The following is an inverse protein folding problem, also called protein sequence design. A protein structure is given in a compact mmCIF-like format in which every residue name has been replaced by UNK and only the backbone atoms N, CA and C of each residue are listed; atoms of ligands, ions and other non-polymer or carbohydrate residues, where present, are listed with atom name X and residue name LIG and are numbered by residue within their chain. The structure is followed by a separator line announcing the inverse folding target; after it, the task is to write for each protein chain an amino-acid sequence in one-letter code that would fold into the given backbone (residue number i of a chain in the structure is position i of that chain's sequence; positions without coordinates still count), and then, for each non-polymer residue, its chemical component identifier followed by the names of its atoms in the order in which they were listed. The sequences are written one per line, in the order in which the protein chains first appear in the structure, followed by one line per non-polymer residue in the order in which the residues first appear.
data_IF_050475582591
#
_entry.id   IF_050475582591
#
_cell.length_a   1.000
_cell.length_b   1.000
_cell.length_c   1.000
_cell.angle_alpha   90.00
_cell.angle_beta   90.00
_cell.angle_gamma   90.00
#
_symmetry.space_group_name_H-M   'P 1'
#
loop_
_entity.id
_entity.type
_entity.pdbx_description
1 polymer ?
#
# COMPACT_ATOMS: atom_id res chain seq x y z
N UNK A 1 -0.12 48.50 -31.16
CA UNK A 1 0.15 48.31 -30.27
C UNK A 1 0.61 46.80 -30.66
N UNK A 2 1.71 46.44 -30.08
CA UNK A 2 1.95 44.54 -30.36
C UNK A 2 1.66 44.29 -28.77
N UNK A 3 0.10 43.65 -28.78
CA UNK A 3 -0.22 42.06 -27.52
C UNK A 3 0.72 41.58 -27.44
N UNK A 4 1.79 41.65 -26.64
CA UNK A 4 2.59 41.11 -26.02
C UNK A 4 2.12 39.72 -25.21
N UNK A 5 1.70 38.42 -25.92
CA UNK A 5 1.12 37.05 -25.20
C UNK A 5 2.58 36.69 -24.16
N UNK A 6 2.48 36.62 -23.18
CA UNK A 6 3.36 36.17 -22.34
C UNK A 6 3.11 34.52 -22.05
N UNK A 7 3.95 33.96 -22.55
CA UNK A 7 3.40 32.48 -22.21
C UNK A 7 3.52 32.04 -20.77
N UNK A 8 2.49 32.40 -20.02
CA UNK A 8 2.81 31.45 -18.36
C UNK A 8 3.03 30.56 -18.67
N UNK A 9 2.77 29.61 -19.48
CA UNK A 9 3.80 27.88 -19.80
C UNK A 9 4.49 27.99 -18.42
N UNK A 10 5.64 28.68 -18.79
CA UNK A 10 6.83 28.43 -18.46
C UNK A 10 7.17 28.55 -17.03
N UNK A 11 5.98 29.20 -16.05
CA UNK A 11 6.03 29.47 -14.80
C UNK A 11 4.85 28.35 -13.63
N UNK A 12 5.08 27.20 -14.75
CA UNK A 12 4.04 26.31 -14.48
C UNK A 12 4.91 25.23 -13.98
N UNK A 13 6.62 25.38 -14.84
CA UNK A 13 7.45 24.10 -15.17
C UNK A 13 7.49 23.84 -13.52
N UNK A 14 7.96 24.30 -12.38
CA UNK A 14 7.99 23.72 -11.68
C UNK A 14 7.17 22.88 -10.55
N UNK A 15 5.82 23.53 -10.90
CA UNK A 15 4.61 22.82 -10.16
C UNK A 15 4.83 21.14 -11.22
N UNK A 16 4.13 21.43 -12.59
CA UNK A 16 4.33 20.42 -13.41
C UNK A 16 5.85 19.26 -13.00
N UNK A 17 6.75 19.75 -12.61
CA UNK A 17 8.28 18.45 -12.31
C UNK A 17 7.23 18.22 -11.06
N UNK A 18 7.04 18.98 -10.09
CA UNK A 18 6.90 18.16 -8.59
C UNK A 18 5.61 17.27 -9.29
N UNK A 19 4.46 17.13 -9.64
CA UNK A 19 3.52 16.55 -10.04
C UNK A 19 4.64 14.82 -11.07
N UNK A 20 4.95 14.78 -11.58
CA UNK A 20 6.03 13.85 -12.43
C UNK A 20 6.49 13.10 -11.50
N UNK A 21 7.83 14.12 -10.31
CA UNK A 21 8.61 13.74 -9.41
C UNK A 21 7.03 13.15 -8.24
N UNK A 22 6.15 12.92 -8.07
CA UNK A 22 5.42 12.30 -6.90
C UNK A 22 4.71 11.13 -8.29
N UNK A 23 4.41 11.65 -9.61
CA UNK A 23 3.96 10.26 -10.03
C UNK A 23 4.83 8.92 -10.35
N UNK A 24 6.05 9.48 -10.58
CA UNK A 24 7.52 8.72 -10.70
C UNK A 24 7.96 7.84 -9.71
N UNK A 25 7.73 8.78 -8.22
CA UNK A 25 7.50 8.22 -6.89
C UNK A 25 6.81 7.00 -6.21
N UNK A 26 5.43 7.58 -6.82
CA UNK A 26 4.32 6.51 -6.72
C UNK A 26 4.45 5.56 -7.46
N UNK A 27 5.16 5.45 -8.57
CA UNK A 27 5.06 4.43 -10.17
C UNK A 27 6.34 3.27 -9.53
N UNK A 28 7.51 4.16 -8.76
CA UNK A 28 8.34 3.24 -8.02
C UNK A 28 8.47 2.60 -7.20
N UNK A 29 7.21 3.52 -6.18
CA UNK A 29 7.10 2.11 -4.81
C UNK A 29 6.09 1.39 -5.65
N UNK A 30 5.14 1.55 -6.52
CA UNK A 30 4.16 0.41 -6.78
C UNK A 30 4.89 -0.61 -7.74
N UNK A 31 6.10 -0.06 -8.20
CA UNK A 31 6.36 -1.29 -8.52
C UNK A 31 7.35 -2.18 -7.52
N UNK A 32 7.83 -1.33 -6.79
CA UNK A 32 8.86 -1.81 -5.48
C UNK A 32 8.08 -2.49 -4.20
N UNK A 33 6.66 -2.69 -4.37
CA UNK A 33 5.94 -2.67 -3.85
C UNK A 33 5.78 -3.93 -2.64
N UNK A 34 6.23 -4.47 -3.56
CA UNK A 34 6.69 -5.93 -2.86
C UNK A 34 7.57 -6.53 -1.57
N UNK A 35 8.89 -5.78 -2.14
CA UNK A 35 9.89 -5.55 -1.75
C UNK A 35 10.39 -4.53 -0.73
N UNK A 36 9.24 -3.57 -0.60
CA UNK A 36 9.31 -2.52 0.32
C UNK A 36 8.35 -3.42 1.88
N UNK A 37 7.14 -4.47 1.81
CA UNK A 37 6.19 -4.47 2.29
C UNK A 37 7.08 -5.61 2.68
N UNK A 38 8.39 -6.08 2.61
CA UNK A 38 9.05 -7.32 2.70
C UNK A 38 10.31 -6.98 3.89
N UNK A 39 10.26 -5.85 4.04
CA UNK A 39 11.22 -5.08 4.77
C UNK A 39 11.15 -5.31 6.43
N UNK A 40 12.40 -6.04 6.81
CA UNK A 40 12.30 -6.62 8.44
C UNK A 40 12.58 -5.40 9.47
N UNK A 41 13.11 -4.08 8.93
CA UNK A 41 13.60 -2.79 9.05
C UNK A 41 12.22 -1.86 9.67
N UNK A 42 11.17 -2.11 8.89
CA UNK A 42 9.99 -1.65 9.02
C UNK A 42 8.81 -1.97 10.45
N UNK A 43 9.17 -3.21 10.35
CA UNK A 43 8.06 -3.83 11.16
C UNK A 43 8.62 -3.85 12.93
N UNK A 44 10.24 -3.97 12.81
CA UNK A 44 10.68 -3.79 14.47
C UNK A 44 10.55 -2.50 14.58
N UNK A 45 9.99 -1.34 14.01
CA UNK A 45 10.49 -0.20 14.39
C UNK A 45 9.28 1.11 14.53
N UNK A 46 9.45 1.56 15.46
CA UNK A 46 7.88 2.30 16.48
C UNK A 46 7.40 3.65 14.66
N UNK A 47 6.87 2.94 14.30
CA UNK A 47 5.80 3.35 13.05
C UNK A 47 6.59 4.84 12.59
N UNK A 48 7.92 5.48 12.88
CA UNK A 48 8.81 6.58 12.34
C UNK A 48 9.49 6.92 11.79
N UNK A 49 9.90 5.50 11.07
CA UNK A 49 10.93 5.55 10.06
C UNK A 49 10.38 6.03 8.67
N UNK A 50 11.59 6.44 7.97
CA UNK A 50 11.30 6.97 6.64
C UNK A 50 12.17 6.44 5.59
N UNK A 51 10.82 5.15 4.25
CA UNK A 51 11.97 4.09 3.82
C UNK A 51 12.36 5.07 2.42
N UNK A 52 13.66 4.68 1.94
CA UNK A 52 14.71 5.07 0.94
C UNK A 52 14.03 3.98 0.11
N UNK A 53 13.22 5.08 -1.23
CA UNK A 53 12.90 4.49 -2.36
C UNK A 53 13.98 5.24 -3.17
N UNK A 54 14.79 3.78 -3.85
CA UNK A 54 15.50 4.14 -4.90
C UNK A 54 14.53 4.62 -6.09
N UNK A 55 14.40 6.04 -7.36
CA UNK A 55 13.85 6.42 -7.97
C UNK A 55 15.14 6.08 -9.13
N UNK A 56 14.77 5.74 -10.37
CA UNK A 56 15.50 6.05 -11.43
C UNK A 56 15.52 7.63 -11.96
N UNK A 57 16.47 8.18 -11.95
CA UNK A 57 16.20 9.61 -12.52
C UNK A 57 16.47 9.45 -14.10
N UNK A 58 15.61 10.47 -15.06
CA UNK A 58 15.58 10.12 -16.28
C UNK A 58 16.64 11.48 -16.54
N UNK A 59 17.80 11.42 -17.03
CA UNK A 59 18.89 12.33 -17.49
C UNK A 59 17.77 13.19 -18.77
N UNK A 60 17.53 14.60 -18.26
CA UNK A 60 17.53 15.54 -18.92
C UNK A 60 18.42 15.24 -20.60
N UNK A 61 17.45 14.96 -21.59
CA UNK A 61 18.12 15.49 -23.37
C UNK A 61 19.14 16.68 -22.79
N UNK A 62 20.29 16.71 -22.66
CA UNK A 62 21.15 17.09 -23.05
C UNK A 62 21.96 17.57 -24.64
N UNK A 63 21.40 18.15 -24.59
CA UNK A 63 22.16 18.94 -26.10
C UNK A 63 23.71 18.75 -26.00
N UNK A 64 24.01 17.69 -26.75
CA UNK A 64 25.62 17.48 -27.07
C UNK A 64 25.95 17.68 -28.31
N UNK A 65 27.39 18.94 -27.90
CA UNK A 65 27.56 18.80 -29.44
C UNK A 65 28.15 18.04 -30.18
N UNK A 66 27.68 18.21 -31.76
CA UNK A 66 28.31 16.77 -32.29
C UNK A 66 29.54 17.24 -32.57
N UNK A 67 30.80 16.52 -31.90
CA UNK A 67 31.92 16.23 -32.37
C UNK A 67 32.66 15.74 -33.75
N UNK A 68 31.75 14.96 -34.37
CA UNK A 68 31.72 14.55 -35.43
C UNK A 68 31.52 15.52 -36.73
N UNK A 69 30.98 16.41 -36.75
CA UNK A 69 30.74 17.80 -37.52
C UNK A 69 31.86 18.64 -37.53
N UNK A 70 33.03 18.79 -36.89
CA UNK A 70 34.32 19.39 -36.53
C UNK A 70 35.03 18.81 -37.80
N UNK A 71 35.60 20.21 -38.68
CA UNK A 71 36.93 19.57 -39.65
C UNK A 71 37.90 18.61 -39.10
N UNK A 72 38.16 17.34 -38.96
CA UNK A 72 39.24 16.94 -38.65
C UNK A 72 40.01 16.83 -39.37
N UNK A 73 41.70 17.00 -38.96
CA UNK A 73 42.78 17.02 -39.48
C UNK A 73 43.43 15.31 -39.19
N UNK A 74 43.61 14.57 -40.61
CA UNK A 74 44.61 13.71 -40.52
C UNK A 74 45.73 13.58 -40.67
N UNK A 75 46.74 13.13 -40.03
CA UNK A 75 48.09 13.29 -40.36
C UNK A 75 48.51 11.68 -41.10
N UNK A 76 48.68 11.94 -42.62
CA UNK A 76 49.39 10.60 -43.14
C UNK A 76 50.63 10.39 -43.07
N UNK A 77 51.00 9.17 -43.07
CA UNK A 77 52.83 8.61 -43.46
C UNK A 77 52.95 8.91 -44.39
N UNK A 78 52.67 9.91 -45.28
CA UNK A 78 53.57 10.48 -46.40
C UNK A 78 53.23 9.59 -47.89
N UNK A 79 52.74 8.67 -47.98
CA UNK A 79 52.08 7.91 -49.38
C UNK A 79 50.42 7.89 -49.95
N UNK A 80 50.00 8.73 -49.12
CA UNK A 80 48.25 9.43 -49.17
C UNK A 80 47.90 9.70 -50.71
N UNK A 81 47.09 9.24 -51.25
CA UNK A 81 46.65 9.49 -52.80
C UNK A 81 44.79 9.71 -52.17
N UNK A 82 44.63 11.12 -52.63
CA UNK A 82 43.32 11.44 -53.22
C UNK A 82 42.37 10.54 -53.69
N UNK A 83 41.32 10.34 -52.34
CA UNK A 83 40.55 9.43 -52.15
C UNK A 83 40.53 8.25 -50.80
N UNK A 84 41.62 8.54 -50.33
CA UNK A 84 42.38 7.21 -49.43
C UNK A 84 41.32 7.82 -48.03
N UNK A 85 40.66 6.72 -47.53
CA UNK A 85 40.05 6.79 -46.23
C UNK A 85 41.09 6.52 -44.66
N UNK A 86 41.11 7.68 -44.44
CA UNK A 86 42.13 8.41 -43.29
C UNK A 86 41.39 7.10 -42.30
N UNK A 87 40.40 7.01 -41.85
CA UNK A 87 39.85 6.40 -40.23
C UNK A 87 38.63 5.43 -40.97
N UNK A 88 38.07 4.81 -40.56
CA UNK A 88 36.85 4.48 -40.19
C UNK A 88 36.02 4.15 -38.88
N UNK A 89 35.30 4.92 -38.62
CA UNK A 89 34.46 4.71 -37.02
C UNK A 89 34.34 3.30 -36.48
N UNK A 90 35.08 3.23 -35.40
CA UNK A 90 35.10 2.19 -34.84
C UNK A 90 33.47 1.66 -34.52
N UNK A 91 33.49 0.44 -35.11
CA UNK A 91 32.34 -0.06 -34.44
C UNK A 91 32.29 -0.75 -33.51
N UNK A 92 31.30 -0.08 -32.27
CA UNK A 92 31.16 -0.65 -30.94
C UNK A 92 30.67 -2.08 -31.38
N UNK A 93 32.01 -2.93 -30.75
CA UNK A 93 31.49 -4.47 -30.67
C UNK A 93 30.24 -4.49 -29.96
N UNK A 94 29.49 -5.61 -30.49
CA UNK A 94 28.10 -6.17 -30.38
C UNK A 94 28.26 -7.60 -29.76
N UNK A 95 28.16 -7.01 -28.80
CA UNK A 95 28.01 -8.72 -27.54
C UNK A 95 28.68 -8.24 -26.05
N UNK A 96 27.46 -8.56 -25.21
CA UNK A 96 28.15 -8.24 -23.83
C UNK A 96 28.58 -9.46 -23.15
N UNK A 97 29.73 -9.36 -23.05
CA UNK A 97 30.80 -10.61 -22.59
C UNK A 97 29.98 -10.79 -20.93
N UNK A 98 29.51 -12.08 -21.11
CA UNK A 98 29.00 -12.72 -19.54
C UNK A 98 30.62 -13.30 -18.91
N UNK A 99 31.38 -12.58 -18.25
CA UNK A 99 32.55 -12.74 -17.46
C UNK A 99 32.68 -11.29 -16.43
N UNK A 100 33.23 -12.08 -15.06
CA UNK A 100 33.31 -11.84 -14.54
C UNK A 100 34.36 -10.19 -14.09
N UNK A 101 34.37 -9.15 -15.38
CA UNK A 101 34.81 -7.91 -15.64
C UNK A 101 33.67 -7.24 -15.07
N UNK A 102 34.51 -5.78 -15.10
CA UNK A 102 33.19 -4.74 -14.51
C UNK A 102 33.07 -3.91 -15.64
N UNK A 103 31.60 -3.82 -15.98
CA UNK A 103 31.63 -3.38 -17.35
C UNK A 103 31.86 -1.85 -17.22
N UNK A 104 32.22 -1.44 -18.47
CA UNK A 104 32.71 -0.07 -18.60
C UNK A 104 31.12 0.69 -19.14
N UNK A 105 30.27 0.12 -18.69
CA UNK A 105 28.77 1.12 -19.12
C UNK A 105 28.69 1.96 -17.69
N UNK A 106 28.35 3.26 -17.51
CA UNK A 106 28.32 3.74 -16.56
C UNK A 106 26.56 3.37 -16.03
N UNK A 107 27.03 2.46 -14.43
CA UNK A 107 25.61 2.59 -14.14
C UNK A 107 24.53 3.36 -14.03
N UNK A 108 23.46 3.07 -13.64
CA UNK A 108 22.20 3.87 -13.77
C UNK A 108 22.50 4.84 -12.42
N UNK A 109 22.42 6.00 -12.57
CA UNK A 109 22.67 6.69 -11.29
C UNK A 109 20.60 6.71 -10.56
N UNK A 110 20.62 5.97 -9.73
CA UNK A 110 19.57 5.74 -8.91
C UNK A 110 19.69 7.15 -7.64
N UNK A 111 18.67 7.53 -7.32
CA UNK A 111 18.52 8.85 -6.40
C UNK A 111 17.27 8.15 -5.02
N UNK A 112 18.11 8.22 -3.78
CA UNK A 112 17.14 7.88 -2.93
C UNK A 112 15.80 8.82 -2.24
N UNK A 113 14.73 8.45 -2.57
CA UNK A 113 13.78 9.18 -2.28
C UNK A 113 13.32 8.83 -1.00
N UNK A 114 13.45 9.78 0.10
CA UNK A 114 12.54 9.64 1.24
C UNK A 114 11.13 9.61 1.48
N UNK A 115 10.68 8.68 1.83
CA UNK A 115 9.06 8.35 1.64
C UNK A 115 8.65 7.81 3.04
N UNK A 116 7.56 8.36 4.29
CA UNK A 116 7.12 7.93 5.19
C UNK A 116 6.22 6.87 4.97
N UNK A 117 6.54 5.97 5.56
CA UNK A 117 5.62 4.56 5.76
C UNK A 117 4.19 5.00 5.75
N UNK A 118 3.38 5.35 6.41
CA UNK A 118 2.24 6.29 6.40
C UNK A 118 1.56 6.16 4.78
N UNK A 119 1.92 7.37 4.06
CA UNK A 119 2.19 7.17 2.51
C UNK A 119 2.32 6.58 1.96
N UNK A 120 3.21 5.53 2.19
CA UNK A 120 3.19 4.28 1.51
C UNK A 120 2.15 3.29 1.70
N UNK A 121 1.65 3.02 2.91
CA UNK A 121 0.53 2.54 3.34
C UNK A 121 -0.97 3.12 2.53
N UNK A 122 -0.89 4.63 2.56
CA UNK A 122 -2.18 4.96 1.77
C UNK A 122 -2.21 4.46 0.33
N UNK A 123 -0.53 4.42 -0.34
CA UNK A 123 -0.61 4.23 -1.66
C UNK A 123 -0.94 2.58 -1.91
N UNK A 124 -0.68 1.57 -1.30
CA UNK A 124 -1.05 0.34 -1.28
C UNK A 124 -2.36 0.13 -0.82
N UNK A 125 -3.12 0.47 0.04
CA UNK A 125 -4.35 0.43 0.52
C UNK A 125 -5.76 0.78 -0.38
N UNK A 126 -5.08 2.34 -1.29
CA UNK A 126 -6.29 2.95 -2.09
C UNK A 126 -7.17 1.86 -2.21
N UNK A 127 -6.76 1.13 -3.10
CA UNK A 127 -7.52 -0.46 -3.78
C UNK A 127 -8.29 -1.38 -2.61
N UNK A 128 -7.67 -1.17 -0.90
CA UNK A 128 -7.98 -2.33 -0.36
C UNK A 128 -8.94 -2.11 0.31
N UNK A 129 -10.32 -2.66 0.85
CA UNK A 129 -11.15 -2.67 1.73
C UNK A 129 -11.37 -4.04 2.17
N UNK A 130 -12.46 -3.88 3.41
CA UNK A 130 -13.25 -5.33 4.28
C UNK A 130 -14.29 -5.53 2.97
N UNK A 131 -14.35 -6.76 2.58
CA UNK A 131 -15.25 -7.63 1.69
C UNK A 131 -16.31 -7.69 2.58
N UNK A 132 -17.14 -8.09 1.91
CA UNK A 132 -18.53 -8.54 2.25
C UNK A 132 -19.22 -6.99 3.57
N UNK A 133 -18.75 -6.13 3.61
CA UNK A 133 -19.12 -5.01 5.16
C UNK A 133 -20.57 -4.71 4.56
N UNK A 134 -21.59 -5.21 5.83
CA UNK A 134 -22.43 -5.09 5.95
C UNK A 134 -22.79 -3.43 6.63
N UNK A 135 -23.58 -3.15 6.12
CA UNK A 135 -24.62 -2.07 6.97
C UNK A 135 -25.10 -2.48 8.35
N UNK A 136 -24.74 -3.00 9.49
CA UNK A 136 -25.56 -3.59 10.16
C UNK A 136 -25.72 -2.01 11.40
N UNK A 137 -27.20 -2.28 12.49
CA UNK A 137 -28.03 -1.46 12.93
C UNK A 137 -27.18 -0.51 13.80
N UNK A 138 -26.78 0.59 13.91
CA UNK A 138 -26.78 1.50 14.17
C UNK A 138 -26.30 1.83 15.94
N UNK A 139 -25.37 1.30 16.32
CA UNK A 139 -24.48 1.68 17.50
C UNK A 139 -23.39 2.42 16.31
N UNK A 140 -23.88 3.27 15.40
CA UNK A 140 -23.00 4.30 15.05
C UNK A 140 -22.19 4.77 16.00
N UNK A 141 -21.12 4.74 15.76
CA UNK A 141 -20.02 5.14 16.23
C UNK A 141 -19.86 6.56 15.47
N UNK A 142 -19.48 8.44 15.78
CA UNK A 142 -19.18 8.88 14.78
C UNK A 142 -18.40 9.44 14.54
N UNK A 143 -18.25 8.99 13.72
CA UNK A 143 -16.77 9.54 12.50
C UNK A 143 -17.27 10.89 12.32
N UNK A 144 -16.51 12.10 12.33
CA UNK A 144 -16.25 13.54 12.05
C UNK A 144 -15.69 13.61 10.52
N UNK A 145 -16.51 13.39 9.67
CA UNK A 145 -16.14 13.78 7.70
C UNK A 145 -15.68 15.12 7.84
N UNK A 146 -15.00 15.88 7.73
CA UNK A 146 -14.81 17.01 7.26
C UNK A 146 -15.32 17.52 5.79
N UNK A 147 -17.09 17.86 5.23
CA UNK A 147 -17.43 17.79 4.10
C UNK A 147 -16.84 19.24 3.43
N UNK A 148 -16.12 19.84 2.56
CA UNK A 148 -16.50 21.20 1.82
C UNK A 148 -17.47 21.38 1.17
N UNK A 149 -18.98 22.34 2.00
CA UNK A 149 -20.04 22.38 1.67
C UNK A 149 -20.55 23.67 0.58
N UNK A 150 -19.72 24.80 1.15
CA UNK A 150 -19.98 25.81 0.83
C UNK A 150 -19.27 27.09 0.67
N UNK A 151 -19.05 28.32 -0.06
CA UNK A 151 -18.63 28.92 -0.61
C UNK A 151 -19.43 30.70 0.01
N UNK A 152 -18.76 31.12 1.11
CA UNK A 152 -19.87 32.19 1.44
C UNK A 152 -18.89 33.45 1.39
N UNK A 153 -19.79 34.15 1.25
CA UNK A 153 -19.23 36.21 1.79
C UNK A 153 -18.54 36.58 2.53
N UNK A 154 -19.18 35.66 3.71
CA UNK A 154 -18.55 36.10 4.89
C UNK A 154 -18.18 34.13 5.67
N UNK A 155 -17.01 34.87 6.65
CA UNK A 155 -16.47 33.53 7.02
C UNK A 155 -15.04 34.06 8.29
N UNK A 156 -14.58 32.90 8.51
CA UNK A 156 -13.45 32.67 9.40
C UNK A 156 -12.23 33.20 8.49
N UNK A 157 -11.25 33.80 8.59
CA UNK A 157 -10.20 34.81 7.72
C UNK A 157 -9.47 33.84 7.63
N UNK A 158 -8.77 32.87 8.04
CA UNK A 158 -8.29 31.19 8.02
C UNK A 158 -8.91 30.41 6.93
N UNK A 159 -10.25 30.33 6.29
CA UNK A 159 -10.85 29.80 5.38
C UNK A 159 -10.98 30.91 4.46
N UNK A 160 -10.59 31.90 3.99
CA UNK A 160 -10.12 32.58 2.91
C UNK A 160 -9.81 32.13 1.91
N UNK A 161 -10.96 31.51 0.69
CA UNK A 161 -9.76 31.31 -0.67
C UNK A 161 -9.29 32.69 -1.76
N UNK A 162 -8.52 33.14 -1.33
CA UNK A 162 -7.73 34.22 -1.73
C UNK A 162 -7.95 34.16 -3.05
N UNK A 163 -7.82 33.14 -4.45
CA UNK A 163 -8.11 32.81 -5.76
C UNK A 163 -9.34 33.57 -5.94
N UNK A 164 -10.72 32.63 -5.56
CA UNK A 164 -11.90 33.29 -5.78
C UNK A 164 -12.15 34.91 -5.25
N UNK A 165 -11.55 34.90 -4.01
CA UNK A 165 -11.94 36.47 -3.71
C UNK A 165 -11.02 37.36 -4.81
N UNK A 166 -10.07 36.89 -4.97
CA UNK A 166 -9.39 38.03 -6.65
C UNK A 166 -10.37 38.41 -7.41
N UNK A 167 -10.86 37.32 -7.93
CA UNK A 167 -11.55 37.35 -9.37
C UNK A 167 -12.84 37.61 -9.16
N UNK A 168 -13.17 37.71 -7.81
CA UNK A 168 -14.95 38.76 -7.71
C UNK A 168 -13.99 40.10 -7.61
N UNK A 169 -13.51 40.47 -7.17
CA UNK A 169 -12.66 41.71 -7.24
C UNK A 169 -12.47 42.22 -8.32
N UNK A 170 -11.49 41.49 -9.32
CA UNK A 170 -11.35 41.70 -10.75
C UNK A 170 -12.76 41.76 -11.82
N UNK A 171 -13.72 41.18 -11.12
CA UNK A 171 -14.89 40.83 -11.94
C UNK A 171 -15.73 42.22 -11.84
N UNK A 172 -15.75 42.55 -10.28
CA UNK A 172 -16.77 44.12 -9.78
C UNK A 172 -15.79 44.93 -10.36
N UNK A 173 -14.65 45.22 -10.25
CA UNK A 173 -13.92 46.20 -11.16
C UNK A 173 -13.89 46.18 -12.38
N UNK A 174 -14.08 45.24 -13.38
CA UNK A 174 -14.03 45.38 -14.72
C UNK A 174 -15.48 45.81 -15.25
N UNK A 175 -16.61 45.52 -14.06
CA UNK A 175 -18.23 46.23 -14.25
C UNK A 175 -17.53 47.91 -13.99
N UNK A 176 -17.27 47.99 -12.95
CA UNK A 176 -17.49 49.46 -12.55
C UNK A 176 -16.56 50.03 -13.23
N UNK A 177 -15.40 50.08 -13.90
CA UNK A 177 -14.30 50.71 -14.20
C UNK A 177 -14.28 50.70 -15.53
N UNK A 178 -15.07 49.52 -16.60
CA UNK A 178 -14.71 48.94 -17.67
C UNK A 178 -13.22 47.84 -18.03
N UNK A 179 -12.18 48.54 -16.70
CA UNK A 179 -10.91 47.70 -17.23
C UNK A 179 -10.44 46.73 -15.90
N UNK A 180 -10.09 45.55 -16.21
CA UNK A 180 -10.11 44.79 -15.27
C UNK A 180 -8.67 44.55 -14.24
N UNK A 181 -8.90 45.88 -13.23
CA UNK A 181 -7.73 45.63 -12.90
C UNK A 181 -7.92 44.98 -11.00
N UNK A 182 -7.05 44.91 -10.32
CA UNK A 182 -7.28 44.12 -8.96
C UNK A 182 -7.22 45.77 -8.03
N UNK A 183 -8.61 46.11 -7.79
CA UNK A 183 -9.00 46.88 -6.87
C UNK A 183 -8.67 47.16 -5.31
N UNK A 184 -9.60 47.65 -4.58
CA UNK A 184 -9.64 47.90 -3.12
C UNK A 184 -10.65 46.53 -2.90
N UNK A 185 -10.07 45.69 -1.82
CA UNK A 185 -10.95 44.78 -1.83
C UNK A 185 -12.15 45.26 -0.96
N UNK A 186 -12.98 44.96 -1.39
CA UNK A 186 -15.00 44.83 -0.35
C UNK A 186 -15.01 43.96 0.17
N UNK A 187 -15.60 44.24 0.91
CA UNK A 187 -16.41 42.45 1.74
C UNK A 187 -17.13 42.00 0.64
N UNK A 188 -17.91 42.40 0.13
CA UNK A 188 -18.58 41.58 -1.21
C UNK A 188 -17.32 41.04 -2.03
N UNK A 189 -15.93 41.19 -1.80
CA UNK A 189 -15.57 40.32 -3.39
C UNK A 189 -14.57 39.14 -2.03
N UNK A 190 -14.92 39.32 -0.67
CA UNK A 190 -14.34 37.91 -0.16
C UNK A 190 -15.14 36.99 -0.29
N UNK A 191 -14.67 35.78 0.09
CA UNK A 191 -14.89 34.42 -0.19
C UNK A 191 -14.80 33.43 0.61
N UNK A 192 -15.44 32.80 1.30
CA UNK A 192 -14.57 31.83 2.14
C UNK A 192 -15.24 30.65 1.93
N UNK A 193 -14.38 29.33 2.24
CA UNK A 193 -14.78 28.01 2.36
C UNK A 193 -15.61 27.66 3.59
N UNK A 194 -16.64 27.23 3.66
CA UNK A 194 -17.54 26.47 4.85
C UNK A 194 -16.93 25.14 4.84
N UNK A 195 -16.51 24.57 5.59
CA UNK A 195 -17.01 23.41 6.38
C UNK A 195 -17.70 22.87 7.27
N UNK A 196 -18.85 21.84 6.74
CA UNK A 196 -20.00 21.03 7.69
C UNK A 196 -19.21 20.23 8.08
N UNK A 197 -19.18 19.26 9.42
CA UNK A 197 -19.40 18.29 10.14
C UNK A 197 -20.34 17.52 9.72
N UNK A 198 -20.14 16.50 8.65
CA UNK A 198 -21.25 15.24 8.34
C UNK A 198 -20.72 14.23 9.44
N UNK A 199 -21.96 13.73 10.26
CA UNK A 199 -21.58 12.55 11.00
C UNK A 199 -22.12 11.55 9.89
N UNK A 200 -20.94 10.52 9.86
CA UNK A 200 -20.80 9.35 8.93
C UNK A 200 -21.28 8.37 9.58
N UNK A 201 -22.07 7.52 9.81
CA UNK A 201 -22.53 6.09 10.52
C UNK A 201 -21.76 4.99 9.87
N UNK A 202 -20.54 4.56 10.32
CA UNK A 202 -19.62 3.58 9.52
C UNK A 202 -20.28 2.20 10.36
N UNK A 203 -20.09 1.44 9.78
CA UNK A 203 -20.75 0.25 10.45
C UNK A 203 -19.19 -0.40 11.21
N UNK A 204 -19.75 -1.13 12.62
CA UNK A 204 -18.65 -1.41 13.39
C UNK A 204 -18.07 -2.79 12.76
N UNK A 205 -16.84 -3.00 12.90
CA UNK A 205 -16.27 -4.14 11.99
C UNK A 205 -15.20 -4.36 13.59
N UNK A 206 -14.93 -5.87 13.66
CA UNK A 206 -14.13 -6.24 14.25
C UNK A 206 -12.94 -7.22 13.35
N UNK A 207 -11.91 -7.07 14.14
CA UNK A 207 -11.31 -8.13 13.06
C UNK A 207 -10.64 -8.91 14.08
N UNK A 208 -10.53 -10.38 13.91
CA UNK A 208 -9.76 -11.04 14.90
C UNK A 208 -8.77 -11.99 14.25
N UNK A 209 -7.11 -11.11 14.39
CA UNK A 209 -5.96 -11.67 14.31
C UNK A 209 -5.41 -12.89 15.00
N UNK A 210 -5.17 -14.41 14.19
CA UNK A 210 -5.01 -15.36 15.04
C UNK A 210 -3.70 -15.74 14.45
N UNK A 211 -2.67 -15.64 15.03
CA UNK A 211 -1.35 -16.44 14.58
C UNK A 211 -0.68 -17.70 15.59
N UNK A 212 -0.62 -18.71 15.32
CA UNK A 212 0.31 -20.04 15.42
C UNK A 212 1.97 -18.84 16.38
N UNK A 213 1.95 -19.42 17.13
CA UNK A 213 3.58 -19.34 18.00
C UNK A 213 4.18 -20.42 18.34
N UNK A 214 3.93 -21.65 17.89
CA UNK A 214 4.20 -22.81 17.92
C UNK A 214 5.64 -23.02 17.23
N UNK A 215 6.19 -24.48 18.08
CA UNK A 215 7.75 -24.23 17.85
C UNK A 215 8.16 -24.64 16.24
N UNK A 216 7.42 -25.00 15.32
CA UNK A 216 7.66 -25.28 13.78
C UNK A 216 7.18 -23.80 12.81
N UNK A 217 7.04 -22.58 13.89
CA UNK A 217 6.73 -21.15 13.12
C UNK A 217 8.21 -21.06 13.33
N UNK A 218 9.03 -21.40 12.61
CA UNK A 218 10.63 -20.53 12.31
C UNK A 218 10.49 -19.21 11.81
N UNK A 219 11.58 -18.33 12.30
CA UNK A 219 11.81 -17.19 12.23
C UNK A 219 11.22 -16.51 10.84
N UNK A 220 11.73 -17.12 9.71
CA UNK A 220 10.88 -16.69 8.50
C UNK A 220 9.53 -16.90 8.65
N UNK A 221 8.85 -17.32 9.31
CA UNK A 221 7.40 -17.46 9.12
C UNK A 221 6.65 -16.88 10.31
N UNK A 222 6.93 -16.79 11.17
CA UNK A 222 6.42 -15.74 11.87
C UNK A 222 6.87 -14.32 11.60
N UNK A 223 7.87 -13.93 10.74
CA UNK A 223 8.50 -12.86 9.85
C UNK A 223 7.29 -12.49 8.93
N UNK A 224 6.88 -13.41 7.85
CA UNK A 224 6.10 -13.43 6.98
C UNK A 224 4.63 -12.81 7.73
N UNK A 225 4.00 -13.78 8.80
CA UNK A 225 2.99 -13.38 9.42
C UNK A 225 3.09 -11.69 10.21
N UNK A 226 4.16 -11.59 10.79
CA UNK A 226 4.07 -10.28 11.36
C UNK A 226 4.11 -9.35 10.32
N UNK A 227 4.65 -9.23 9.22
CA UNK A 227 4.42 -8.67 8.43
C UNK A 227 3.86 -8.51 7.96
N UNK A 228 2.81 -9.44 7.73
CA UNK A 228 0.82 -9.40 7.31
C UNK A 228 0.35 -8.63 8.10
N UNK A 229 0.54 -9.12 9.35
CA UNK A 229 -0.89 -8.17 10.24
C UNK A 229 -0.02 -6.82 11.06
N UNK A 230 1.14 -6.06 10.62
CA UNK A 230 1.60 -5.04 10.99
C UNK A 230 0.89 -4.22 10.00
N UNK A 231 0.93 -4.58 8.57
CA UNK A 231 0.33 -4.11 7.61
C UNK A 231 -1.43 -3.83 7.45
N UNK A 232 -1.74 -4.75 8.20
CA UNK A 232 -3.41 -4.93 8.24
C UNK A 232 -3.74 -3.96 9.41
N UNK A 233 -2.87 -4.39 10.33
CA UNK A 233 -2.98 -3.20 11.75
C UNK A 233 -3.28 -1.61 11.23
N UNK A 234 -2.20 -1.12 10.35
CA UNK A 234 -1.75 0.04 9.72
C UNK A 234 -2.88 0.74 8.86
N UNK A 235 -3.02 -0.56 7.64
CA UNK A 235 -4.37 -0.24 6.92
C UNK A 235 -5.72 -0.06 7.72
N UNK A 236 -6.12 -1.17 8.55
CA UNK A 236 -7.67 -0.49 9.25
C UNK A 236 -7.26 0.75 9.63
N UNK A 237 -6.69 1.20 10.81
CA UNK A 237 -6.11 1.72 11.34
C UNK A 237 -6.13 3.34 10.91
N UNK A 238 -5.76 3.54 9.85
CA UNK A 238 -5.67 4.40 8.40
C UNK A 238 -6.82 4.69 7.63
N UNK A 239 -7.92 3.61 7.51
CA UNK A 239 -8.90 3.66 6.59
C UNK A 239 -10.34 3.62 6.89
N UNK A 240 -10.63 3.05 8.41
CA UNK A 240 -11.62 3.11 9.19
C UNK A 240 -10.96 3.64 10.52
N UNK A 241 -12.01 4.45 11.11
CA UNK A 241 -12.18 5.02 12.14
C UNK A 241 -12.35 4.47 13.58
N UNK A 242 -13.46 3.31 13.40
CA UNK A 242 -13.95 2.34 14.24
C UNK A 242 -13.88 0.90 14.31
N UNK A 243 -12.32 0.00 14.40
CA UNK A 243 -12.33 -0.96 13.98
C UNK A 243 -11.56 -1.47 14.98
N UNK A 244 -12.09 -2.90 15.88
CA UNK A 244 -11.71 -2.89 16.89
C UNK A 244 -11.06 -4.32 16.41
N UNK A 245 -9.36 -4.62 17.08
CA UNK A 245 -8.62 -5.45 16.74
C UNK A 245 -8.71 -6.57 18.02
N UNK A 246 -8.30 -7.64 17.97
CA UNK A 246 -8.58 -8.78 18.84
C UNK A 246 -7.47 -9.51 18.45
N UNK A 247 -6.26 -9.53 19.62
CA UNK A 247 -4.84 -10.59 19.04
C UNK A 247 -5.11 -11.57 19.88
N UNK A 248 -4.95 -13.03 18.83
CA UNK A 248 -5.05 -14.49 19.96
C UNK A 248 -3.85 -14.91 19.15
N UNK A 249 -2.92 -15.35 20.26
CA UNK A 249 -1.57 -16.13 20.27
C UNK A 249 -2.46 -17.57 20.34
N UNK A 250 -1.97 -18.81 19.51
CA UNK A 250 -1.82 -20.01 20.01
C UNK A 250 -1.00 -20.93 19.83
N UNK A 251 -0.92 -22.40 20.73
CA UNK A 251 -0.18 -23.18 20.56
C UNK A 251 -0.81 -24.61 20.65
N UNK A 252 -0.28 -24.92 22.07
CA UNK A 252 -1.44 -26.36 22.75
C UNK A 252 -2.70 -25.10 23.40
N UNK A 253 -2.70 -24.13 23.73
CA UNK A 253 -3.74 -23.21 24.06
C UNK A 253 -3.62 -22.00 23.82
N UNK A 254 -5.10 -21.26 23.42
CA UNK A 254 -4.86 -20.01 22.91
C UNK A 254 -4.97 -19.17 24.15
N UNK A 255 -4.92 -17.89 23.83
CA UNK A 255 -5.03 -16.76 24.70
C UNK A 255 -5.17 -15.56 24.02
N UNK A 256 -5.85 -14.56 23.99
CA UNK A 256 -5.93 -13.51 24.00
C UNK A 256 -4.62 -12.69 24.13
N UNK A 257 -3.99 -11.79 23.56
CA UNK A 257 -2.71 -11.08 24.14
C UNK A 257 -2.92 -9.61 23.35
N UNK A 258 -2.19 -8.79 23.82
CA UNK A 258 -2.13 -7.33 23.66
C UNK A 258 -1.12 -7.27 22.47
N UNK A 259 -1.36 -6.22 21.56
CA UNK A 259 -0.64 -6.15 20.25
C UNK A 259 0.92 -6.02 20.58
N UNK A 260 1.83 -5.51 21.25
CA UNK A 260 2.90 -5.88 21.84
C UNK A 260 3.27 -7.10 21.88
N UNK A 261 2.65 -7.93 22.19
CA UNK A 261 2.94 -9.39 22.99
C UNK A 261 2.46 -9.99 21.97
N UNK A 262 1.55 -9.96 20.88
CA UNK A 262 1.56 -10.89 19.68
C UNK A 262 2.63 -10.67 19.12
N UNK A 263 3.30 -9.36 18.41
CA UNK A 263 4.80 -9.08 18.19
C UNK A 263 5.90 -9.63 18.50
N UNK A 264 6.08 -9.57 20.13
CA UNK A 264 6.99 -10.33 20.42
C UNK A 264 7.30 -10.90 21.34
N UNK A 265 5.83 -11.95 21.38
CA UNK A 265 5.97 -13.56 22.02
C UNK A 265 6.84 -14.36 21.40
N UNK A 266 7.93 -15.32 22.38
CA UNK A 266 8.51 -16.23 21.74
C UNK A 266 7.78 -17.71 21.59
N UNK A 267 8.78 -18.46 21.24
CA UNK A 267 8.23 -19.96 21.02
C UNK A 267 7.94 -21.12 21.89
N UNK A 268 7.28 -21.67 22.18
CA UNK A 268 7.17 -22.93 23.17
C UNK A 268 5.72 -23.42 22.59
N UNK A 269 5.90 -24.83 22.18
CA UNK A 269 4.56 -25.83 22.02
C UNK A 269 4.27 -26.66 20.96
N UNK A 270 3.35 -27.97 20.90
CA UNK A 270 3.00 -28.12 19.61
C UNK A 270 1.94 -27.37 19.06
N UNK A 271 1.29 -27.67 17.99
CA UNK A 271 0.15 -26.58 16.97
C UNK A 271 -1.56 -27.31 17.44
N UNK A 272 -2.02 -26.57 18.02
CA UNK A 272 -3.57 -27.26 18.39
C UNK A 272 -4.83 -25.97 17.66
N UNK A 273 -5.08 -25.92 16.72
CA UNK A 273 -5.49 -24.87 16.18
C UNK A 273 -7.03 -24.72 16.60
N UNK A 274 -8.02 -25.87 16.78
CA UNK A 274 -9.19 -25.29 17.23
C UNK A 274 -9.38 -24.78 18.60
N UNK A 275 -8.05 -24.51 19.32
CA UNK A 275 -8.32 -24.01 20.41
C UNK A 275 -8.09 -22.58 20.13
N UNK A 276 -7.48 -22.02 19.04
CA UNK A 276 -7.74 -20.46 18.66
C UNK A 276 -9.07 -19.97 18.41
N UNK A 277 -9.74 -21.25 17.59
CA UNK A 277 -11.41 -21.37 17.01
C UNK A 277 -12.46 -20.85 18.07
N UNK A 278 -11.91 -22.02 19.10
CA UNK A 278 -13.10 -22.02 20.42
C UNK A 278 -13.09 -20.61 20.96
N UNK A 279 -11.49 -20.09 21.31
CA UNK A 279 -11.50 -18.89 21.96
C UNK A 279 -12.08 -17.36 20.78
N UNK A 280 -12.22 -18.01 19.70
CA UNK A 280 -12.55 -16.58 18.99
C UNK A 280 -14.20 -16.29 18.56
N UNK A 281 -14.80 -17.67 18.65
CA UNK A 281 -15.98 -18.21 19.18
C UNK A 281 -16.58 -17.63 20.52
N UNK A 282 -15.81 -17.66 20.88
CA UNK A 282 -15.99 -17.31 22.80
C UNK A 282 -16.10 -15.38 22.95
N UNK A 283 -15.55 -15.01 22.25
CA UNK A 283 -14.89 -13.69 21.85
C UNK A 283 -15.88 -13.08 21.25
N UNK A 284 -16.22 -13.81 20.56
CA UNK A 284 -17.30 -13.24 19.26
C UNK A 284 -18.50 -13.25 20.01
N UNK A 285 -18.86 -14.43 20.76
CA UNK A 285 -20.57 -14.08 21.61
C UNK A 285 -20.34 -13.86 22.88
N UNK A 286 -19.14 -13.13 23.47
CA UNK A 286 -19.24 -12.42 24.94
C UNK A 286 -19.21 -10.58 23.94
N UNK A 287 -18.45 -10.73 23.33
CA UNK A 287 -18.39 -8.73 22.98
C UNK A 287 -18.60 -8.48 21.52
N UNK A 288 -18.84 -9.39 20.63
CA UNK A 288 -19.29 -8.92 19.48
C UNK A 288 -20.18 -10.05 18.44
N UNK A 289 -21.20 -9.63 19.02
CA UNK A 289 -22.19 -10.76 18.28
C UNK A 289 -22.68 -10.14 17.14
N UNK A 290 -22.55 -11.19 15.98
CA UNK A 290 -22.62 -10.91 14.94
C UNK A 290 -24.36 -10.59 14.06
N UNK A 291 -24.76 -9.72 15.21
CA UNK A 291 -26.10 -9.03 14.02
C UNK A 291 -25.44 -7.16 14.05
N UNK A 292 -24.65 -7.65 15.22
CA UNK A 292 -24.20 -5.62 15.37
C UNK A 292 -22.81 -5.21 15.16
N UNK A 293 -22.20 -6.58 14.47
CA UNK A 293 -20.47 -6.63 14.40
C UNK A 293 -20.30 -6.94 12.94
N UNK A 294 -19.43 -6.54 11.74
CA UNK A 294 -19.01 -7.28 10.67
C UNK A 294 -17.59 -7.97 11.59
N UNK A 295 -17.61 -9.16 11.37
CA UNK A 295 -16.41 -10.14 11.90
C UNK A 295 -15.69 -10.46 10.51
N UNK A 296 -14.09 -9.92 10.88
CA UNK A 296 -13.23 -10.82 10.23
C UNK A 296 -12.21 -11.63 11.16
N UNK A 297 -12.03 -12.98 10.88
CA UNK A 297 -11.03 -13.79 11.40
C UNK A 297 -10.05 -14.14 10.63
N UNK A 298 -8.93 -13.51 10.72
CA UNK A 298 -7.51 -14.05 9.80
C UNK A 298 -6.55 -14.81 10.44
N UNK A 299 -6.71 -16.01 10.40
CA UNK A 299 -5.26 -17.22 10.94
C UNK A 299 -4.16 -17.23 10.09
N UNK A 300 -3.19 -17.19 10.80
CA UNK A 300 -1.55 -17.69 10.39
C UNK A 300 -1.12 -18.65 10.68
N UNK A 301 -0.92 -20.06 10.49
CA UNK A 301 -0.37 -20.70 10.50
C UNK A 301 0.98 -21.63 9.29
N UNK A 302 1.63 -22.66 9.96
CA UNK A 302 2.40 -23.53 8.62
C UNK A 302 1.90 -24.15 8.45
N UNK A 303 0.58 -24.76 8.63
CA UNK A 303 -0.18 -25.71 8.03
C UNK A 303 -0.46 -27.07 8.96
N UNK A 304 0.71 -26.81 9.67
CA UNK A 304 1.13 -28.27 10.63
C UNK A 304 0.14 -28.23 11.74
N UNK A 305 -0.82 -29.24 12.20
CA UNK A 305 -1.64 -29.44 13.10
C UNK A 305 -1.72 -31.22 13.26
N UNK A 306 -2.16 -31.00 14.92
CA UNK A 306 -2.51 -32.24 15.02
C UNK A 306 -3.35 -32.62 14.33
N UNK A 307 -3.62 -34.24 13.89
CA UNK A 307 -4.20 -35.04 12.94
C UNK A 307 -5.52 -35.48 13.78
N UNK A 308 -5.29 -35.47 15.13
CA UNK A 308 -6.61 -35.52 16.15
C UNK A 308 -7.62 -34.22 16.25
N UNK A 309 -6.83 -33.11 15.78
CA UNK A 309 -7.69 -31.90 15.90
C UNK A 309 -8.10 -31.42 14.81
N UNK A 310 -7.94 -32.06 13.62
CA UNK A 310 -8.59 -31.65 12.27
C UNK A 310 -9.68 -32.03 12.53
N UNK A 311 -10.72 -32.77 12.86
CA UNK A 311 -11.92 -32.70 12.55
C UNK A 311 -12.56 -32.17 13.45
N UNK A 312 -12.18 -31.32 14.15
CA UNK A 312 -12.57 -30.18 15.35
C UNK A 312 -12.72 -29.23 14.73
N UNK A 313 -11.49 -28.63 14.43
CA UNK A 313 -10.69 -27.85 13.30
C UNK A 313 -11.63 -27.46 12.57
N UNK A 314 -12.20 -28.40 11.40
CA UNK A 314 -12.76 -28.37 10.41
C UNK A 314 -14.26 -27.56 11.05
N UNK A 315 -14.77 -28.01 11.96
CA UNK A 315 -16.50 -27.66 12.90
C UNK A 315 -16.20 -26.73 12.87
N UNK A 316 -15.01 -26.46 13.92
CA UNK A 316 -15.29 -25.07 14.39
C UNK A 316 -14.78 -23.90 13.30
N UNK A 317 -14.30 -24.14 12.87
CA UNK A 317 -14.41 -23.00 11.66
C UNK A 317 -15.67 -23.05 10.45
N UNK A 318 -16.33 -24.19 10.11
CA UNK A 318 -17.93 -23.96 9.83
C UNK A 318 -18.58 -23.27 11.06
N UNK A 319 -18.53 -23.52 11.97
CA UNK A 319 -19.42 -22.80 12.95
C UNK A 319 -18.56 -20.79 13.19
N UNK A 320 -17.59 -20.80 12.97
CA UNK A 320 -16.83 -19.47 12.79
C UNK A 320 -17.06 -18.82 11.43
N UNK A 321 -17.98 -19.39 10.23
CA UNK A 321 -17.38 -18.82 8.71
C UNK A 321 -18.83 -18.55 8.98
N UNK A 322 -19.63 -19.67 9.68
CA UNK A 322 -21.31 -19.13 9.83
C UNK A 322 -21.52 -17.98 10.44
N UNK A 323 -20.91 -17.70 11.07
CA UNK A 323 -21.11 -15.80 12.09
C UNK A 323 -20.45 -15.23 11.43
N UNK A 324 -19.35 -15.56 10.62
CA UNK A 324 -18.10 -14.02 10.50
C UNK A 324 -18.57 -13.80 8.60
N UNK A 325 -17.90 -12.55 8.57
CA UNK A 325 -18.45 -12.13 7.26
C UNK A 325 -17.54 -12.66 5.89
N UNK A 326 -16.39 -13.05 6.30
CA UNK A 326 -15.17 -13.14 5.86
C UNK A 326 -14.50 -13.69 6.80
N UNK A 327 -13.91 -15.35 6.80
CA UNK A 327 -12.67 -16.56 7.33
C UNK A 327 -11.60 -16.30 6.24
N UNK A 328 -10.26 -15.62 6.87
CA UNK A 328 -9.28 -15.71 6.10
C UNK A 328 -8.35 -16.94 7.20
N UNK A 329 -7.84 -17.52 5.69
CA UNK A 329 -6.59 -18.73 6.76
C UNK A 329 -5.68 -18.31 5.35
N UNK A 330 -3.95 -17.45 6.39
CA UNK A 330 -3.14 -18.29 5.83
C UNK A 330 -2.11 -19.24 5.66
N UNK A 331 -1.44 -19.83 5.17
CA UNK A 331 -0.62 -21.12 4.96
C UNK A 331 0.53 -20.23 4.57
N UNK A 332 1.68 -20.58 5.65
CA UNK A 332 3.42 -20.09 5.37
C UNK A 332 4.15 -21.13 5.00
N UNK A 333 4.80 -21.10 4.01
CA UNK A 333 5.38 -22.15 3.40
C UNK A 333 6.88 -22.02 4.03
N UNK A 334 7.71 -23.00 3.38
CA UNK A 334 9.26 -22.90 3.86
C UNK A 334 9.85 -22.07 2.64
N UNK A 335 10.77 -21.20 2.94
CA UNK A 335 11.50 -20.25 1.94
C UNK A 335 12.11 -21.15 0.94
N UNK A 336 11.79 -21.08 -0.29
CA UNK A 336 12.54 -21.81 -1.33
C UNK A 336 12.12 -23.12 -1.77
N UNK A 337 10.95 -23.58 -1.13
CA UNK A 337 10.10 -24.85 -1.39
C UNK A 337 8.93 -24.50 -2.77
N UNK A 338 9.40 -25.14 -3.53
CA UNK A 338 8.75 -24.98 -5.04
C UNK A 338 6.94 -25.09 -5.13
N UNK A 339 6.20 -24.39 -5.16
CA UNK A 339 4.75 -24.77 -5.05
C UNK A 339 4.25 -26.18 -5.84
N UNK A 340 4.86 -26.60 -6.25
CA UNK A 340 4.46 -28.05 -6.31
C UNK A 340 3.99 -29.03 -5.35
N UNK A 341 4.67 -28.66 -4.14
CA UNK A 341 4.14 -29.68 -2.98
C UNK A 341 3.13 -28.65 -2.49
N UNK A 342 2.09 -29.60 -3.07
CA UNK A 342 1.00 -29.47 -2.30
C UNK A 342 0.97 -30.36 -1.18
N UNK A 343 1.31 -30.20 -0.14
CA UNK A 343 0.92 -31.48 1.14
C UNK A 343 -0.32 -31.52 1.56
N UNK A 344 -0.42 -32.94 0.89
CA UNK A 344 -2.17 -33.13 0.87
C UNK A 344 -2.61 -33.49 2.94
N UNK A 345 -1.40 -32.94 3.52
CA UNK A 345 -1.55 -33.03 5.04
C UNK A 345 -1.89 -31.54 5.51
N UNK A 346 -1.55 -30.33 4.79
CA UNK A 346 -1.68 -29.59 4.92
C UNK A 346 -2.47 -28.45 5.14
N UNK A 347 -2.93 -27.77 6.42
CA UNK A 347 -4.47 -27.41 6.81
C UNK A 347 -4.91 -26.95 5.93
N UNK A 348 -4.61 -25.81 4.92
CA UNK A 348 -5.44 -25.19 3.48
C UNK A 348 -6.05 -26.12 3.04
N UNK A 349 -5.47 -27.47 2.68
CA UNK A 349 -6.05 -28.78 1.62
C UNK A 349 -7.20 -28.98 2.29
N UNK A 350 -7.02 -29.36 3.75
CA UNK A 350 -7.64 -29.73 4.42
C UNK A 350 -9.27 -29.14 4.37
N UNK A 351 -9.09 -27.53 4.67
CA UNK A 351 -10.20 -26.72 4.61
C UNK A 351 -10.50 -26.48 3.39
N UNK A 352 -10.09 -26.42 2.09
CA UNK A 352 -10.68 -26.59 0.81
C UNK A 352 -11.52 -27.36 0.47
N UNK A 353 -11.21 -28.95 0.97
CA UNK A 353 -11.64 -30.02 0.88
C UNK A 353 -12.59 -30.48 1.62
N UNK A 354 -12.95 -29.45 2.78
CA UNK A 354 -14.15 -30.05 3.50
C UNK A 354 -15.00 -29.39 4.38
N UNK A 355 -14.43 -27.91 3.89
CA UNK A 355 -15.53 -26.67 4.50
C UNK A 355 -16.90 -27.03 3.68
N UNK A 356 -18.26 -26.55 4.56
CA UNK A 356 -19.32 -26.28 3.77
C UNK A 356 -19.15 -25.20 3.20
N UNK A 357 -18.62 -24.06 3.71
CA UNK A 357 -19.16 -22.83 3.09
C UNK A 357 -18.06 -22.21 2.72
N UNK A 358 -17.65 -22.08 1.70
CA UNK A 358 -16.59 -21.77 0.54
C UNK A 358 -16.60 -19.90 -0.11
N UNK A 359 -17.83 -20.27 0.30
CA UNK A 359 -18.17 -18.52 -0.34
C UNK A 359 -17.38 -17.30 0.55
N UNK A 360 -17.63 -17.36 1.51
CA UNK A 360 -16.80 -16.96 3.07
C UNK A 360 -15.69 -17.23 2.91
N UNK A 361 -14.89 -17.86 2.83
CA UNK A 361 -13.60 -18.54 3.29
C UNK A 361 -12.72 -18.29 2.23
N UNK A 362 -11.46 -17.72 2.17
CA UNK A 362 -10.36 -17.54 1.91
C UNK A 362 -8.94 -18.09 2.30
N UNK A 363 -8.50 -19.02 1.43
CA UNK A 363 -7.26 -19.69 1.81
C UNK A 363 -6.06 -19.06 0.82
N UNK A 364 -5.61 -18.37 1.23
CA UNK A 364 -3.73 -17.92 0.76
C UNK A 364 -2.37 -18.70 1.46
N UNK A 365 -1.66 -19.47 0.41
CA UNK A 365 -0.08 -19.55 0.27
C UNK A 365 0.71 -18.49 0.12
N UNK A 366 1.74 -18.64 1.15
CA UNK A 366 2.80 -17.54 1.36
C UNK A 366 3.98 -18.09 1.29
N UNK A 367 4.44 -18.17 0.15
CA UNK A 367 5.89 -18.83 0.33
C UNK A 367 7.21 -17.95 0.56
N UNK A 368 7.29 -16.93 -0.34
CA UNK A 368 8.07 -15.67 -0.60
C UNK A 368 7.77 -14.43 0.53
N UNK A 369 8.79 -13.88 0.91
CA UNK A 369 8.50 -12.51 1.12
C UNK A 369 7.77 -11.45 0.66
N UNK A 370 7.52 -11.67 -0.67
CA UNK A 370 6.92 -10.78 -1.81
C UNK A 370 5.63 -11.24 -2.02
N UNK A 371 5.28 -12.35 -1.64
CA UNK A 371 4.19 -13.18 -1.76
C UNK A 371 3.25 -11.71 -0.64
N UNK A 372 3.54 -11.42 0.40
CA UNK A 372 2.52 -10.92 1.48
C UNK A 372 1.68 -9.61 0.84
N UNK A 373 1.77 -8.76 -0.05
CA UNK A 373 1.28 -7.95 -1.25
C UNK A 373 0.01 -8.48 -1.65
N UNK A 374 0.65 -9.92 -2.17
CA UNK A 374 -0.32 -10.19 -3.09
C UNK A 374 -1.64 -10.94 -2.11
N UNK A 375 -1.20 -11.51 -1.01
CA UNK A 375 -1.96 -12.24 0.27
C UNK A 375 -2.75 -11.25 0.86
N UNK A 376 -2.47 -9.69 0.73
CA UNK A 376 -3.28 -8.68 1.52
C UNK A 376 -4.19 -8.42 0.59
N UNK A 377 -4.16 -8.79 -0.88
CA UNK A 377 -4.62 -7.99 -2.03
C UNK A 377 -6.09 -9.15 -1.87
N UNK A 378 -5.82 -10.37 -1.72
CA UNK A 378 -6.71 -11.34 -1.66
C UNK A 378 -7.52 -11.09 -0.25
N UNK A 379 -6.85 -10.82 0.16
CA UNK A 379 -8.41 -11.34 1.72
C UNK A 379 -9.12 -9.86 1.44
N UNK A 380 -8.02 -8.49 0.99
CA UNK A 380 -8.82 -7.45 1.53
C UNK A 380 -9.32 -6.80 -0.32
N UNK A 381 -9.17 -7.46 -1.29
CA UNK A 381 -9.90 -7.22 -2.64
C UNK A 381 -11.12 -6.85 -2.65
N UNK A 382 -12.00 -6.08 -3.80
CA UNK A 382 -12.81 -6.04 -4.20
C UNK A 382 -13.92 -7.49 -4.12
N UNK A 383 -14.08 -7.56 -3.36
CA UNK A 383 -15.08 -8.70 -3.37
C UNK A 383 -16.70 -8.47 -2.35
N UNK A 384 -17.58 -8.62 -2.87
CA UNK A 384 -19.08 -9.08 -2.30
C UNK A 384 -19.51 -7.85 -2.29
N UNK A 385 -19.19 -6.10 -3.11
CA UNK A 385 -19.92 -4.84 -2.82
C UNK A 385 -21.05 -5.25 -3.40
N UNK A 386 -22.19 -5.51 -2.25
CA UNK A 386 -23.40 -5.22 -3.16
C UNK A 386 -23.86 -3.75 -3.20
N UNK A 387 -24.38 -3.39 -4.30
CA UNK A 387 -24.65 -2.03 -4.37
C UNK A 387 -26.07 -1.64 -3.35
#
# INVERSE_FOLDING_TARGET
MSVQRNDWSLQRKGQIDQERHKERVRESIKKNLGSIVSNESIILSDGKRVVKVPIRSLDEYKFRFDYRKKKQVGTGDGNSKVGDVIAREGQTGQGPGRGPGAGDQPGQEYFEAEVDIDEIAKLIFEDLHLPYLEEKSKQAVQSKTTKFTEIRRSGILANLDKRRSILENLKRTARETGDARIGRFKKEDLRYKTWDEQIKYESNAVVLAMMDVSSSMGEFKKYIARSFYFWMVRFLKTKYDHVQIVFISHHTEAKEVTEEQFFTQGESGGTVVSSAYRLALDVIAERYPARDWNIYPFHFSDGDNYYSDNDEAVRLADDLISTCNLFGYGEIGEEGASSYRRSSGALLSIFKDRLKNQERFVGVRIDDKEDVYPALKEFFGKRGERA
#
